data_IF_404791482865
#
_entry.id   IF_404791482865
#
_cell.length_a   1.000
_cell.length_b   1.000
_cell.length_c   1.000
_cell.angle_alpha   90.00
_cell.angle_beta   90.00
_cell.angle_gamma   90.00
#
_symmetry.space_group_name_H-M   'P 1'
#
loop_
_entity.id
_entity.type
_entity.pdbx_description
1 polymer ?
#
# COMPACT_ATOMS: atom_id res chain seq x y z
N UNK A 1 9.36 -2.29 13.14
CA UNK A 1 10.85 -1.06 13.03
C UNK A 1 11.16 -1.52 12.09
N UNK A 2 11.70 -0.80 10.84
CA UNK A 2 12.80 -1.41 9.63
C UNK A 2 13.48 -2.29 10.52
N UNK A 3 14.37 -2.03 11.12
CA UNK A 3 15.78 -2.52 11.64
C UNK A 3 15.13 -4.45 12.33
N UNK A 4 13.99 -4.59 12.36
CA UNK A 4 13.04 -6.01 12.82
C UNK A 4 12.72 -6.41 11.17
N UNK A 5 12.93 -6.15 10.08
CA UNK A 5 12.35 -6.60 9.49
C UNK A 5 12.66 -7.48 8.51
N UNK A 6 12.17 -8.76 8.97
CA UNK A 6 12.16 -10.55 8.06
C UNK A 6 11.01 -10.78 7.38
N UNK A 7 11.01 -11.05 5.73
CA UNK A 7 10.17 -11.58 4.83
C UNK A 7 9.60 -12.53 5.45
N UNK A 8 10.43 -13.62 5.80
CA UNK A 8 9.93 -14.56 5.99
C UNK A 8 8.90 -14.95 7.70
N UNK A 9 8.66 -13.81 8.46
CA UNK A 9 8.21 -13.50 8.91
C UNK A 9 6.64 -13.38 8.68
N UNK A 10 6.04 -12.82 7.46
CA UNK A 10 4.87 -12.17 7.07
C UNK A 10 3.71 -13.07 6.94
N UNK A 11 4.15 -14.50 6.33
CA UNK A 11 3.46 -15.66 6.32
C UNK A 11 3.04 -16.57 7.55
N UNK A 12 3.89 -16.01 9.00
CA UNK A 12 4.17 -17.02 10.00
C UNK A 12 3.14 -15.92 11.12
N UNK A 13 2.66 -14.51 10.83
CA UNK A 13 1.53 -14.40 11.76
C UNK A 13 0.51 -13.77 11.27
N UNK A 14 -0.63 -13.56 12.29
CA UNK A 14 -1.83 -13.03 11.48
C UNK A 14 -2.48 -11.96 10.93
N UNK A 15 -1.12 -10.94 11.25
CA UNK A 15 -0.81 -9.26 10.48
C UNK A 15 -0.02 -8.96 9.04
N UNK A 16 0.45 -9.85 8.45
CA UNK A 16 1.38 -9.98 7.73
C UNK A 16 2.43 -9.33 8.25
N UNK A 17 2.83 -8.83 9.27
CA UNK A 17 3.86 -8.19 9.59
C UNK A 17 5.32 -9.13 9.49
N UNK A 18 6.33 -8.32 9.10
CA UNK A 18 7.98 -8.59 8.14
C UNK A 18 8.48 -8.44 10.28
N UNK A 19 7.91 -7.99 11.12
CA UNK A 19 8.54 -7.79 12.66
C UNK A 19 8.00 -8.63 13.66
N UNK A 20 8.30 -9.72 13.97
CA UNK A 20 7.91 -10.49 14.57
C UNK A 20 7.84 -10.00 16.51
N UNK A 21 8.39 -9.06 15.92
CA UNK A 21 7.96 -8.19 17.70
C UNK A 21 7.14 -7.54 18.08
N UNK A 22 6.64 -6.98 17.16
CA UNK A 22 5.37 -6.24 17.40
C UNK A 22 3.76 -7.06 16.77
N UNK A 23 4.15 -7.97 16.77
CA UNK A 23 2.75 -9.18 16.84
C UNK A 23 2.12 -8.74 17.64
N UNK A 24 2.54 -9.50 19.28
CA UNK A 24 2.43 -9.56 20.71
C UNK A 24 1.68 -7.91 21.29
N UNK A 25 2.54 -7.19 20.73
CA UNK A 25 2.07 -5.50 21.01
C UNK A 25 0.99 -5.46 19.98
N UNK A 26 0.25 -5.80 18.56
CA UNK A 26 -0.75 -6.04 18.12
C UNK A 26 -1.70 -6.55 18.74
N UNK A 27 -1.59 -7.56 18.68
CA UNK A 27 -2.53 -8.57 19.65
C UNK A 27 -3.12 -8.04 20.74
N UNK A 28 -2.66 -7.35 21.91
CA UNK A 28 -3.05 -7.02 23.37
C UNK A 28 -3.76 -5.50 22.61
N UNK A 29 -3.39 -4.42 21.47
CA UNK A 29 -3.77 -3.48 21.24
C UNK A 29 -5.61 -3.50 20.63
N UNK A 30 -5.38 -4.70 19.85
CA UNK A 30 -6.64 -5.01 19.08
C UNK A 30 -7.70 -5.71 19.77
N UNK A 31 -7.00 -6.79 20.74
CA UNK A 31 -8.20 -7.25 21.79
C UNK A 31 -8.76 -6.07 22.59
N UNK A 32 -8.46 -5.11 22.82
CA UNK A 32 -8.33 -3.89 23.94
C UNK A 32 -9.72 -3.08 23.18
N UNK A 33 -9.09 -2.91 21.58
CA UNK A 33 -9.92 -2.32 20.58
C UNK A 33 -11.16 -2.80 20.54
N UNK A 34 -11.17 -4.26 19.94
CA UNK A 34 -12.75 -5.17 19.95
C UNK A 34 -13.25 -5.33 21.60
N UNK A 35 -12.62 -5.32 22.55
CA UNK A 35 -13.12 -5.62 23.80
C UNK A 35 -13.88 -3.88 24.35
N UNK A 36 -13.36 -2.93 23.80
CA UNK A 36 -14.03 -1.86 23.52
C UNK A 36 -15.62 -1.62 23.13
N UNK A 37 -15.92 -2.40 21.94
CA UNK A 37 -16.35 -2.71 20.85
C UNK A 37 -16.45 -1.25 19.56
N UNK A 38 -15.16 -1.32 19.13
CA UNK A 38 -14.72 -0.27 18.66
C UNK A 38 -13.92 -0.59 17.44
N UNK A 39 -13.26 -0.12 16.70
CA UNK A 39 -12.26 -0.51 15.44
C UNK A 39 -11.47 0.78 15.31
N UNK A 40 -10.38 0.42 14.46
CA UNK A 40 -8.92 1.11 13.60
C UNK A 40 -8.90 0.69 12.78
N UNK A 41 -8.33 2.23 12.35
CA UNK A 41 -7.48 1.69 10.52
C UNK A 41 -6.32 1.30 10.81
N UNK A 42 -5.56 1.22 9.65
CA UNK A 42 -3.86 0.44 9.26
C UNK A 42 -3.69 1.51 8.20
N UNK A 43 -2.52 1.39 7.81
CA UNK A 43 -1.62 1.87 6.61
C UNK A 43 -0.36 0.18 6.31
N UNK A 44 -1.00 0.09 5.22
CA UNK A 44 0.17 -1.05 4.80
C UNK A 44 0.93 -0.86 3.39
N UNK A 45 2.01 -1.71 3.66
CA UNK A 45 3.16 -1.09 2.58
C UNK A 45 3.05 -2.29 2.00
N UNK A 46 3.06 -2.07 0.69
CA UNK A 46 3.36 -3.82 -0.68
C UNK A 46 5.04 -3.10 -1.50
N UNK A 47 5.38 -3.79 -1.25
CA UNK A 47 6.66 -4.10 -2.11
C UNK A 47 6.83 -5.18 -3.38
N UNK A 48 6.65 -4.39 -4.34
CA UNK A 48 7.21 -4.96 -6.02
C UNK A 48 8.45 -5.40 -5.83
N UNK A 49 9.46 -5.90 -5.97
CA UNK A 49 10.82 -6.54 -6.10
C UNK A 49 10.89 -7.08 -7.77
N UNK A 50 12.47 -7.04 -8.50
CA UNK A 50 12.15 -7.62 -9.43
C UNK A 50 11.43 -6.94 -10.57
N UNK A 51 11.00 -6.22 -10.61
CA UNK A 51 10.06 -4.98 -11.98
C UNK A 51 11.17 -4.55 -12.85
N UNK A 52 11.09 -5.15 -14.27
CA UNK A 52 11.71 -4.51 -14.89
C UNK A 52 11.66 -3.31 -14.69
N UNK A 53 12.46 -2.42 -15.91
CA UNK A 53 12.72 -0.88 -15.50
C UNK A 53 12.41 -1.04 -17.20
N UNK A 54 11.41 0.32 -16.76
CA UNK A 54 10.69 0.54 -18.20
C UNK A 54 9.38 0.45 -18.64
N UNK A 55 8.44 -0.03 -17.60
CA UNK A 55 6.89 0.06 -17.57
C UNK A 55 6.44 1.14 -17.18
N UNK A 56 5.33 0.95 -17.88
CA UNK A 56 4.56 2.39 -17.59
C UNK A 56 4.55 3.55 -19.03
N UNK A 57 3.86 4.52 -18.83
CA UNK A 57 4.31 5.35 -19.99
C UNK A 57 3.58 6.97 -19.47
N UNK A 58 4.21 7.86 -20.01
CA UNK A 58 3.63 9.06 -19.67
C UNK A 58 2.48 9.93 -20.01
N UNK A 59 2.26 10.33 -18.60
CA UNK A 59 0.98 11.18 -19.10
C UNK A 59 -0.53 10.57 -18.79
N UNK A 60 -0.57 9.94 -19.35
CA UNK A 60 -1.94 8.86 -19.35
C UNK A 60 -2.25 7.45 -19.24
N UNK A 61 -0.94 6.66 -19.12
CA UNK A 61 -0.88 5.52 -18.48
C UNK A 61 0.53 5.36 -17.23
N UNK A 62 0.78 6.18 -16.44
CA UNK A 62 1.76 5.99 -16.05
C UNK A 62 1.70 5.28 -14.96
N UNK A 63 2.48 4.03 -14.36
CA UNK A 63 2.67 3.29 -13.60
C UNK A 63 2.14 3.04 -12.34
N UNK A 64 2.63 4.37 -11.48
CA UNK A 64 2.28 4.70 -10.39
C UNK A 64 0.95 5.90 -9.64
N UNK A 65 0.22 6.03 -11.20
CA UNK A 65 -1.21 6.28 -11.40
C UNK A 65 -2.23 5.47 -11.44
N UNK A 66 -1.90 4.20 -12.10
CA UNK A 66 -3.14 2.82 -12.00
C UNK A 66 -2.38 2.30 -11.01
N UNK A 67 -1.71 2.12 -10.07
CA UNK A 67 -0.84 1.48 -9.52
C UNK A 67 -2.44 2.31 -7.73
N UNK A 68 -1.99 3.60 -7.91
CA UNK A 68 -2.99 4.66 -6.77
C UNK A 68 -4.33 4.25 -7.28
N UNK A 69 -4.77 4.31 -8.27
CA UNK A 69 -6.42 4.16 -8.71
C UNK A 69 -6.75 2.68 -7.84
N UNK A 70 -6.10 1.88 -8.34
CA UNK A 70 -6.27 0.09 -7.89
C UNK A 70 -6.00 0.25 -6.59
N UNK A 71 -5.10 0.20 -5.76
CA UNK A 71 -5.52 0.79 -4.15
C UNK A 71 -6.01 1.60 -3.87
N UNK A 72 -6.62 2.64 -4.63
CA UNK A 72 -7.90 3.83 -4.06
C UNK A 72 -9.31 2.90 -4.19
N UNK A 73 -9.49 2.24 -4.98
CA UNK A 73 -10.62 1.44 -5.28
C UNK A 73 -10.99 0.03 -4.14
N UNK A 74 -10.27 0.07 -3.40
CA UNK A 74 -10.40 -1.06 -2.50
C UNK A 74 -11.03 -0.21 -1.37
N UNK A 75 -12.21 -1.27 -0.82
CA UNK A 75 -13.05 -0.81 0.31
C UNK A 75 -12.19 0.07 1.50
N UNK A 76 -12.86 0.94 1.97
CA UNK A 76 -12.17 1.88 2.71
C UNK A 76 -10.97 1.93 2.89
N UNK A 77 -10.30 2.62 1.49
CA UNK A 77 -9.21 2.95 1.12
C UNK A 77 -9.09 4.31 1.21
N UNK A 78 -8.57 5.28 1.90
CA UNK A 78 -8.68 6.71 1.69
C UNK A 78 -7.54 7.59 1.84
N UNK A 79 -6.21 6.82 1.33
CA UNK A 79 -5.08 7.68 0.78
C UNK A 79 -3.92 6.60 0.33
N UNK A 80 -3.44 7.10 -0.62
CA UNK A 80 -2.40 6.09 -1.40
C UNK A 80 -1.38 6.91 -1.70
N UNK A 81 0.44 6.31 -1.49
CA UNK A 81 1.23 7.19 -1.39
C UNK A 81 2.35 6.08 -2.24
N UNK A 82 3.05 6.39 -3.00
CA UNK A 82 4.13 5.56 -3.75
C UNK A 82 5.93 6.55 -3.25
N UNK A 83 6.70 6.00 -2.79
CA UNK A 83 8.05 6.23 -2.47
C UNK A 83 7.95 6.53 -1.43
N UNK A 84 8.50 7.60 -0.76
CA UNK A 84 8.56 8.45 0.53
C UNK A 84 7.01 9.37 0.55
N UNK A 85 5.91 9.20 -0.54
CA UNK A 85 4.46 9.64 -0.25
C UNK A 85 4.78 11.13 0.34
N UNK A 86 4.15 11.53 1.10
CA UNK A 86 3.66 12.71 1.59
C UNK A 86 4.61 13.13 1.89
N UNK A 87 5.63 12.15 2.61
CA UNK A 87 7.13 12.95 3.07
C UNK A 87 7.89 13.91 1.91
N UNK A 88 7.71 13.29 1.10
CA UNK A 88 8.45 14.16 -0.33
C UNK A 88 7.70 15.28 0.31
N UNK A 89 6.97 16.19 0.41
CA UNK A 89 6.39 17.10 0.18
C UNK A 89 7.30 18.22 1.45
N UNK A 90 8.26 17.52 2.16
CA UNK A 90 8.95 17.78 3.44
C UNK A 90 10.39 17.92 3.02
N UNK A 91 10.83 17.33 2.13
CA UNK A 91 12.56 17.03 1.37
C UNK A 91 13.17 18.18 0.60
N UNK A 92 13.72 18.45 0.46
CA UNK A 92 14.85 19.49 -0.14
C UNK A 92 14.98 18.73 -1.29
N UNK A 93 15.51 19.44 -2.90
CA UNK A 93 15.42 18.70 -4.13
C UNK A 93 16.68 17.44 -3.81
N UNK A 94 17.56 18.65 -3.80
CA UNK A 94 18.84 17.36 -3.11
C UNK A 94 18.39 16.41 -2.00
N UNK A 95 17.90 16.42 -1.16
CA UNK A 95 17.42 15.28 -0.70
C UNK A 95 16.38 14.02 -1.03
N UNK A 96 15.66 14.27 -1.99
CA UNK A 96 14.50 13.83 -2.77
C UNK A 96 14.96 12.73 -4.12
N UNK A 97 16.27 13.82 -4.58
CA UNK A 97 17.00 13.13 -5.93
C UNK A 97 17.58 11.58 -5.24
N UNK A 98 16.89 10.62 -6.03
CA UNK A 98 17.67 9.57 -6.26
C UNK A 98 18.57 9.37 -7.31
N UNK A 99 19.99 9.73 -6.37
CA UNK A 99 21.65 9.69 -7.75
C UNK A 99 21.12 8.32 -7.54
N UNK A 100 22.20 8.39 -9.51
CA UNK A 100 22.55 6.71 -9.76
C UNK A 100 24.05 7.42 -9.81
N UNK A 101 24.72 5.73 -10.20
CA UNK A 101 26.29 5.43 -10.54
C UNK A 101 25.79 4.26 -11.30
N UNK A 102 27.22 4.32 -12.78
CA UNK A 102 27.25 2.81 -12.84
C UNK A 102 27.88 1.85 -11.94
N UNK A 103 26.67 0.94 -12.23
CA UNK A 103 27.60 -0.73 -11.79
C UNK A 103 28.68 -1.36 -12.78
N UNK A 104 29.60 -1.90 -11.85
CA UNK A 104 30.65 -2.90 -12.58
C UNK A 104 30.14 -3.63 -13.64
N UNK A 105 29.27 -4.01 -14.02
CA UNK A 105 28.52 -4.77 -14.55
C UNK A 105 27.82 -4.03 -15.97
N UNK A 106 27.84 -2.43 -15.73
CA UNK A 106 27.34 -2.17 -16.78
C UNK A 106 26.36 -1.62 -16.67
N UNK A 107 25.67 -1.64 -15.56
CA UNK A 107 23.89 -1.34 -15.40
C UNK A 107 24.12 -0.34 -14.70
N UNK A 108 22.78 0.94 -14.40
CA UNK A 108 22.96 1.87 -13.68
C UNK A 108 22.20 1.15 -12.37
N UNK A 109 22.95 1.70 -11.04
CA UNK A 109 22.69 1.59 -9.76
C UNK A 109 22.08 3.08 -8.94
N UNK A 110 20.83 2.80 -8.50
CA UNK A 110 20.42 3.88 -7.95
C UNK A 110 20.69 3.74 -6.48
N UNK A 111 21.65 4.95 -5.92
CA UNK A 111 21.85 5.00 -4.23
C UNK A 111 20.57 5.22 -3.31
N UNK A 112 19.51 5.35 -3.52
CA UNK A 112 18.45 5.58 -2.85
C UNK A 112 16.86 5.19 -3.57
N UNK A 113 15.98 5.58 -2.76
CA UNK A 113 14.74 4.84 -3.58
C UNK A 113 13.42 5.81 -2.98
N UNK A 114 13.46 6.88 -3.15
CA UNK A 114 12.51 7.96 -2.44
C UNK A 114 11.43 8.18 -3.35
N UNK A 115 11.93 7.62 -4.69
CA UNK A 115 10.67 7.76 -5.61
C UNK A 115 9.69 6.56 -5.72
N UNK A 116 10.63 5.30 -5.10
CA UNK A 116 9.90 4.10 -4.51
C UNK A 116 9.55 3.37 -6.06
N UNK A 117 10.38 3.16 -6.88
CA UNK A 117 10.86 2.66 -7.99
C UNK A 117 10.01 2.81 -9.46
N UNK A 118 9.44 4.44 -9.52
CA UNK A 118 8.57 5.06 -10.24
C UNK A 118 9.23 6.48 -10.44
N UNK A 119 9.33 6.63 -11.44
CA UNK A 119 10.33 7.91 -11.89
C UNK A 119 9.60 8.31 -13.44
N UNK A 120 8.67 9.29 -13.03
CA UNK A 120 7.96 10.41 -14.88
C UNK A 120 6.91 8.96 -14.71
N UNK A 121 6.46 8.30 -14.04
CA UNK A 121 5.53 7.16 -14.09
C UNK A 121 5.93 5.92 -15.11
N UNK A 122 7.42 5.68 -15.33
CA UNK A 122 7.84 4.64 -15.61
C UNK A 122 8.73 4.22 -14.28
N UNK A 123 8.91 2.69 -14.54
CA UNK A 123 9.35 2.07 -13.21
C UNK A 123 11.26 2.10 -13.63
N UNK A 124 11.70 2.24 -12.95
CA UNK A 124 13.34 2.05 -12.50
C UNK A 124 14.13 1.36 -12.17
N UNK A 125 13.65 -0.30 -12.22
CA UNK A 125 13.79 -1.09 -11.72
C UNK A 125 15.08 -1.46 -10.24
N UNK A 126 14.18 -0.74 -9.56
CA UNK A 126 14.24 -0.58 -8.24
C UNK A 126 13.00 -0.86 -7.32
N UNK A 127 12.82 -1.30 -5.97
CA UNK A 127 12.12 -1.76 -5.41
C UNK A 127 10.41 -0.88 -5.74
N UNK A 128 9.40 -1.33 -6.15
CA UNK A 128 8.04 -0.37 -6.20
C UNK A 128 7.55 -0.41 -4.83
N UNK A 129 7.57 0.62 -4.12
CA UNK A 129 7.30 0.80 -2.78
C UNK A 129 5.68 1.51 -3.13
N UNK A 130 4.72 1.14 -2.81
CA UNK A 130 3.58 1.67 -2.37
C UNK A 130 2.44 1.24 -0.82
N UNK A 131 2.37 2.71 -0.43
CA UNK A 131 1.62 2.73 0.72
C UNK A 131 -0.03 2.84 0.69
N UNK A 132 -0.76 2.31 1.70
CA UNK A 132 -1.95 2.84 0.87
C UNK A 132 -2.91 2.67 2.87
N UNK A 133 -4.04 3.83 2.76
CA UNK A 133 -4.51 4.05 4.21
C UNK A 133 -5.84 3.65 4.46
N UNK A 134 -6.10 2.85 5.16
CA UNK A 134 -7.52 1.92 5.01
C UNK A 134 -8.18 2.65 6.52
N UNK A 135 -9.58 3.29 6.37
CA UNK A 135 -10.14 3.85 7.79
C UNK A 135 -10.41 2.82 8.24
N UNK A 136 -10.84 3.07 9.92
CA UNK A 136 -11.90 1.93 10.80
C UNK A 136 -12.77 1.67 10.37
N UNK A 137 -13.07 0.73 10.45
CA UNK A 137 -14.62 -0.36 10.23
C UNK A 137 -15.12 0.66 10.55
N UNK A 138 -16.40 1.00 9.69
CA UNK A 138 -17.67 1.65 10.37
C UNK A 138 -19.02 0.84 11.12
N UNK A 139 -18.88 -0.42 11.14
CA UNK A 139 -19.54 -1.10 11.75
C UNK A 139 -19.04 -1.30 12.93
N UNK A 140 -19.70 -0.78 14.22
CA UNK A 140 -19.32 -0.91 15.74
C UNK A 140 -19.96 -1.17 16.36
N UNK A 141 -19.92 -1.65 17.85
CA UNK A 141 -20.91 -2.00 19.02
C UNK A 141 -21.65 -0.71 19.31
N UNK A 142 -20.53 0.33 19.45
CA UNK A 142 -21.29 1.53 20.02
C UNK A 142 -22.60 2.42 18.76
N UNK A 143 -23.33 3.17 19.44
CA UNK A 143 -24.45 3.58 18.86
C UNK A 143 -24.01 4.83 17.35
N UNK A 144 -24.67 4.72 16.76
CA UNK A 144 -24.26 5.95 16.01
C UNK A 144 -25.39 6.82 15.79
N UNK A 145 -25.25 8.16 15.53
CA UNK A 145 -26.79 8.88 14.94
C UNK A 145 -26.73 9.33 13.89
N UNK A 146 -27.75 8.50 12.80
CA UNK A 146 -27.71 8.42 11.18
C UNK A 146 -29.16 8.86 10.86
N UNK A 147 -29.34 8.54 9.60
CA UNK A 147 -30.87 9.32 9.18
C UNK A 147 -30.93 7.81 8.48
N UNK A 148 -32.47 7.42 8.04
CA UNK A 148 -33.00 6.34 7.13
C UNK A 148 -32.67 7.00 5.84
N UNK A 149 -33.49 6.17 4.73
CA UNK A 149 -33.46 6.37 3.58
C UNK A 149 -34.81 7.49 3.30
N UNK A 150 -35.84 7.40 4.56
CA UNK A 150 -36.92 9.21 4.42
C UNK A 150 -36.43 9.67 5.15
N UNK A 151 -35.00 10.33 5.36
CA UNK A 151 -34.56 11.07 5.94
C UNK A 151 -35.08 11.56 7.29
N UNK A 152 -35.33 10.50 8.18
CA UNK A 152 -35.94 10.26 9.70
C UNK A 152 -35.03 10.26 10.40
N UNK A 153 -34.32 10.88 11.32
CA UNK A 153 -32.90 10.73 12.38
C UNK A 153 -33.25 9.28 13.16
N UNK A 154 -32.18 8.20 13.04
CA UNK A 154 -32.08 7.12 13.68
C UNK A 154 -31.16 6.76 14.34
N UNK A 155 -30.80 6.06 15.13
CA UNK A 155 -29.68 5.67 16.24
C UNK A 155 -29.26 3.99 15.57
N UNK A 156 -28.50 4.31 14.84
CA UNK A 156 -27.72 2.85 14.65
C UNK A 156 -26.62 2.27 15.35
N UNK A 157 -26.98 0.80 15.69
CA UNK A 157 -26.30 -0.20 16.29
C UNK A 157 -26.05 -1.34 15.44
N UNK A 158 -25.07 -1.99 14.94
CA UNK A 158 -24.87 -2.54 14.69
C UNK A 158 -24.13 -4.37 15.11
N UNK A 159 -25.02 -5.46 15.35
CA UNK A 159 -25.30 -6.40 16.21
C UNK A 159 -23.84 -7.41 15.76
N UNK A 160 -23.11 -7.97 16.21
CA UNK A 160 -22.35 -9.66 15.81
C UNK A 160 -20.49 -8.87 16.19
N UNK A 161 -20.31 -9.95 15.72
CA UNK A 161 -18.30 -9.88 15.13
C UNK A 161 -18.54 -9.42 14.11
N UNK A 162 -17.54 -7.61 14.82
CA UNK A 162 -16.92 -7.16 13.28
C UNK A 162 -15.31 -7.22 13.67
N UNK A 163 -14.73 -7.00 12.46
CA UNK A 163 -13.26 -6.77 12.17
C UNK A 163 -13.11 -5.36 12.77
N UNK A 164 -12.41 -5.37 14.11
CA UNK A 164 -11.88 -4.47 14.72
C UNK A 164 -10.53 -3.45 13.67
N UNK A 165 -10.04 -4.44 12.71
CA UNK A 165 -9.32 -3.35 11.82
C UNK A 165 -9.50 -4.40 10.15
N UNK A 166 -10.47 -3.73 9.61
CA UNK A 166 -10.27 -4.13 7.54
C UNK A 166 -8.92 -4.57 7.38
N UNK A 167 -8.06 -3.45 7.88
CA UNK A 167 -7.28 -3.13 7.14
C UNK A 167 -5.95 -4.05 7.19
N UNK A 168 -5.94 -5.20 7.76
CA UNK A 168 -5.51 -6.65 8.00
C UNK A 168 -5.62 -7.14 6.93
N UNK A 169 -7.15 -7.59 6.55
CA UNK A 169 -7.14 -8.25 5.38
C UNK A 169 -7.32 -7.72 3.88
N UNK A 170 -7.05 -6.53 4.13
CA UNK A 170 -6.47 -5.28 2.36
C UNK A 170 -4.89 -5.82 2.29
N UNK A 171 -4.29 -6.30 3.08
CA UNK A 171 -2.67 -7.06 2.47
C UNK A 171 -2.72 -7.69 1.26
N UNK A 172 -3.60 -8.65 1.26
CA UNK A 172 -3.50 -9.28 0.28
C UNK A 172 -3.82 -8.88 -1.03
N UNK A 173 -4.99 -7.79 -1.12
CA UNK A 173 -5.52 -7.48 -1.68
C UNK A 173 -4.63 -6.26 -2.33
N UNK A 174 -4.58 -5.57 -1.41
CA UNK A 174 -3.29 -4.52 -1.99
C UNK A 174 -2.09 -5.07 -2.44
N UNK A 175 -1.42 -6.39 -2.49
CA UNK A 175 -0.61 -7.03 -2.96
C UNK A 175 -1.14 -7.27 -4.89
N UNK A 176 -2.05 -8.07 -4.39
CA UNK A 176 -2.90 -8.99 -5.85
C UNK A 176 -3.22 -7.19 -6.95
N UNK A 177 -3.80 -6.03 -6.14
CA UNK A 177 -3.89 -5.03 -7.03
C UNK A 177 -2.41 -4.14 -7.17
N UNK A 178 -1.32 -4.35 -6.76
CA UNK A 178 -0.26 -3.89 -7.01
C UNK A 178 0.62 -4.74 -8.53
N UNK A 179 0.18 -6.11 -7.85
CA UNK A 179 0.11 -7.49 -9.46
C UNK A 179 -0.54 -7.26 -10.92
N UNK A 180 -1.63 -6.68 -10.19
CA UNK A 180 -2.43 -7.07 -11.41
C UNK A 180 -2.29 -5.34 -12.12
N UNK A 181 -1.69 -4.31 -11.71
CA UNK A 181 -1.03 -3.10 -12.13
C UNK A 181 0.16 -3.09 -13.11
N UNK A 182 1.37 -3.86 -12.77
CA UNK A 182 2.35 -4.41 -13.29
C UNK A 182 2.56 -5.35 -14.05
N UNK A 183 1.37 -6.20 -14.43
CA UNK A 183 1.22 -7.16 -15.12
C UNK A 183 0.23 -6.30 -16.33
N UNK A 184 -0.28 -5.55 -16.07
CA UNK A 184 -1.08 -4.47 -17.40
C UNK A 184 0.09 -4.16 -18.00
N UNK A 185 0.85 -3.22 -17.18
CA UNK A 185 1.96 -2.54 -17.96
C UNK A 185 2.73 -3.41 -18.53
N UNK A 186 3.24 -4.67 -18.42
CA UNK A 186 4.41 -5.53 -18.48
C UNK A 186 3.70 -6.16 -20.03
N UNK A 187 1.98 -6.33 -20.04
CA UNK A 187 1.60 -6.91 -21.20
C UNK A 187 0.94 -6.37 -22.11
N UNK A 188 1.30 -4.90 -21.94
CA UNK A 188 1.20 -3.09 -22.99
C UNK A 188 2.61 -2.59 -23.52
N UNK A 189 3.76 -3.14 -22.92
CA UNK A 189 5.37 -2.81 -23.38
C UNK A 189 5.42 -4.05 -24.34
N UNK A 190 5.51 -5.28 -24.03
CA UNK A 190 5.44 -6.45 -24.74
C UNK A 190 4.39 -6.17 -25.87
N UNK A 191 3.24 -6.00 -25.72
CA UNK A 191 2.27 -6.03 -27.43
C UNK A 191 2.99 -4.67 -27.98
N UNK A 192 3.43 -3.82 -27.58
CA UNK A 192 3.91 -2.49 -28.38
C UNK A 192 5.57 -3.06 -29.17
N UNK A 193 6.23 -3.18 -28.40
CA UNK A 193 7.38 -3.76 -28.74
C UNK A 193 8.14 -5.35 -28.97
N UNK A 194 7.20 -6.01 -28.99
CA UNK A 194 7.71 -7.27 -28.95
C UNK A 194 8.40 -7.97 -27.98
N UNK A 195 9.18 -6.92 -27.19
CA UNK A 195 10.31 -7.86 -26.45
C UNK A 195 9.72 -7.95 -25.19
N UNK A 196 10.48 -9.05 -24.53
CA UNK A 196 10.49 -9.91 -22.94
C UNK A 196 11.87 -8.75 -22.23
N UNK A 197 11.38 -8.27 -21.27
CA UNK A 197 12.24 -7.66 -20.31
C UNK A 197 12.24 -8.92 -19.19
#
# INVERSE_FOLDING_TARGET
DRRNWDWDQVGQNPFFSPDAAIVPVWEEYLDGIRKAGSSIGAVVEVIAEGVPAGLGAPIYAKLDQDIASLLMSINAVKGVEIGNGFAAAETSGEDNADEMRMGNDGTPIFLSNNAGGILGGISTGQPIVARFAVKPTSSILTERQSIDADGKNVDVRTKGRHDPCVGIRAVPIGEAMVACAIADHYLRDRGQTGRLK
#
